data_IF_813417208389
#
_entry.id   IF_813417208389
#
_cell.length_a   1.000
_cell.length_b   1.000
_cell.length_c   1.000
_cell.angle_alpha   90.00
_cell.angle_beta   90.00
_cell.angle_gamma   90.00
#
_symmetry.space_group_name_H-M   'P 1'
#
loop_
_entity.id
_entity.type
_entity.pdbx_description
1 polymer ?
#
# COMPACT_ATOMS: atom_id res chain seq x y z
N UNK A 1 8.25 8.22 22.48
CA UNK A 1 9.37 7.18 22.23
C UNK A 1 10.67 7.21 22.53
N UNK A 2 11.15 5.43 23.33
CA UNK A 2 12.53 5.78 23.76
C UNK A 2 13.55 5.31 22.43
N UNK A 3 14.50 6.20 22.11
CA UNK A 3 15.17 5.50 20.57
C UNK A 3 15.99 4.62 21.45
N UNK A 4 15.87 3.56 20.19
CA UNK A 4 16.94 2.42 20.56
C UNK A 4 18.27 2.74 19.68
N UNK A 5 19.35 2.16 20.63
CA UNK A 5 20.16 2.45 20.17
C UNK A 5 21.04 1.75 18.76
N UNK A 6 21.53 2.22 18.03
CA UNK A 6 21.87 1.56 16.85
C UNK A 6 23.30 1.46 17.07
N UNK A 7 24.20 0.32 17.33
CA UNK A 7 26.14 0.19 17.24
C UNK A 7 26.05 -1.06 17.50
N UNK A 8 27.78 -1.33 17.64
CA UNK A 8 27.84 -3.00 17.15
C UNK A 8 27.63 -4.07 18.51
N UNK A 9 26.89 -3.77 19.42
CA UNK A 9 26.41 -4.45 20.20
C UNK A 9 24.86 -4.87 19.67
N UNK A 10 24.25 -3.75 19.29
CA UNK A 10 22.75 -3.58 18.31
C UNK A 10 22.73 -3.47 17.16
N UNK A 11 23.11 -4.06 16.34
CA UNK A 11 23.60 -4.10 15.11
C UNK A 11 22.65 -4.58 14.25
N UNK A 12 21.38 -5.29 14.43
CA UNK A 12 19.94 -5.38 13.63
C UNK A 12 19.13 -5.32 14.19
N UNK A 13 17.92 -4.46 13.80
CA UNK A 13 16.72 -3.94 14.88
C UNK A 13 16.03 -4.05 13.56
N UNK A 14 14.85 -4.91 13.93
CA UNK A 14 13.93 -5.48 12.86
C UNK A 14 12.62 -3.88 13.21
N UNK A 15 11.91 -3.68 12.59
CA UNK A 15 10.91 -2.18 12.74
C UNK A 15 9.27 -2.74 12.05
N UNK A 16 8.69 -2.72 12.58
CA UNK A 16 7.09 -2.69 11.77
C UNK A 16 6.78 -0.79 11.47
N UNK A 17 6.43 -0.74 10.00
CA UNK A 17 6.36 0.61 9.91
C UNK A 17 4.99 0.96 9.35
N UNK A 18 4.12 1.84 9.54
CA UNK A 18 2.91 2.11 8.67
C UNK A 18 3.31 2.96 7.71
N UNK A 19 2.43 2.52 6.60
CA UNK A 19 2.73 3.57 5.08
C UNK A 19 1.63 3.57 5.07
N UNK A 20 1.76 5.21 4.49
CA UNK A 20 0.52 6.08 3.81
C UNK A 20 0.99 6.36 2.58
N UNK A 21 1.85 6.43 1.62
CA UNK A 21 2.75 6.92 0.57
C UNK A 21 3.27 5.82 0.42
N UNK A 22 3.40 6.21 -1.10
CA UNK A 22 4.37 4.88 -2.18
C UNK A 22 6.29 6.06 -2.28
N UNK A 23 6.71 5.47 -0.70
CA UNK A 23 8.24 5.74 -0.26
C UNK A 23 8.26 5.03 0.77
N UNK A 24 9.39 4.07 0.65
CA UNK A 24 10.53 4.68 2.16
C UNK A 24 11.18 5.82 2.24
N UNK A 25 11.43 6.60 3.44
CA UNK A 25 12.11 7.18 3.52
C UNK A 25 13.18 7.11 4.86
N UNK A 26 14.37 7.16 4.56
CA UNK A 26 15.80 6.69 5.73
C UNK A 26 16.48 8.46 5.80
N UNK A 27 16.01 9.05 6.71
CA UNK A 27 16.60 10.41 7.18
C UNK A 27 17.17 10.48 8.62
N UNK A 28 18.19 11.88 8.47
CA UNK A 28 19.05 12.07 9.04
C UNK A 28 17.34 13.13 10.10
N UNK A 29 18.03 13.18 11.52
CA UNK A 29 16.87 13.45 12.65
C UNK A 29 16.62 14.79 12.71
N UNK A 30 17.38 15.54 12.36
CA UNK A 30 17.43 17.18 11.63
C UNK A 30 16.57 17.13 10.38
N UNK A 31 16.30 16.40 9.81
CA UNK A 31 15.09 16.38 9.01
C UNK A 31 13.78 16.03 9.59
N UNK A 32 13.62 16.58 11.17
CA UNK A 32 11.99 16.18 11.67
C UNK A 32 11.39 17.59 11.09
N UNK A 33 10.24 17.61 10.60
CA UNK A 33 9.53 18.57 10.60
C UNK A 33 9.94 19.73 9.17
N UNK A 34 11.08 19.45 8.62
CA UNK A 34 11.88 20.78 8.04
C UNK A 34 11.94 20.45 6.96
N UNK A 35 11.65 19.43 6.03
CA UNK A 35 11.62 19.25 4.76
C UNK A 35 10.35 19.47 3.67
N UNK A 36 10.29 19.79 2.87
CA UNK A 36 9.77 20.56 1.87
C UNK A 36 9.68 19.10 0.81
N UNK A 37 8.35 18.98 1.01
CA UNK A 37 8.15 17.28 0.32
C UNK A 37 7.92 17.41 -1.02
N UNK A 38 7.71 18.69 -1.34
CA UNK A 38 7.65 18.86 -2.84
C UNK A 38 8.95 18.28 -3.29
N UNK A 39 8.97 17.75 -5.06
CA UNK A 39 10.01 17.15 -5.74
C UNK A 39 10.95 18.20 -5.83
N UNK A 40 10.99 19.33 -5.89
CA UNK A 40 12.31 20.07 -5.36
C UNK A 40 12.90 20.12 -4.17
N UNK A 41 12.16 19.88 -3.54
CA UNK A 41 12.09 20.30 -1.52
C UNK A 41 12.95 18.87 -1.24
N UNK A 42 12.18 17.95 -1.70
CA UNK A 42 13.00 15.86 -1.42
C UNK A 42 14.49 16.38 -2.10
N UNK A 43 14.71 16.49 -3.40
CA UNK A 43 15.74 16.84 -4.50
C UNK A 43 17.04 17.88 -3.93
N UNK A 44 16.43 18.56 -3.11
CA UNK A 44 17.46 19.25 -2.28
C UNK A 44 17.77 18.84 -1.28
N UNK A 45 17.13 18.04 -0.25
CA UNK A 45 17.41 17.31 0.40
C UNK A 45 18.49 16.00 0.39
N UNK A 46 17.46 15.58 -0.13
CA UNK A 46 18.64 14.26 -0.74
C UNK A 46 20.06 14.57 -0.74
N UNK A 47 20.56 15.87 -1.69
CA UNK A 47 21.42 16.93 -2.38
C UNK A 47 22.31 17.41 -1.20
N UNK A 48 21.52 17.53 0.16
CA UNK A 48 22.31 17.73 1.30
C UNK A 48 22.77 16.46 1.84
N UNK A 49 22.04 15.78 1.72
CA UNK A 49 22.69 14.10 2.34
C UNK A 49 21.21 13.95 3.32
N UNK A 50 20.13 14.91 3.74
CA UNK A 50 19.51 14.38 4.86
C UNK A 50 18.17 13.38 4.38
N UNK A 51 17.79 12.73 3.09
CA UNK A 51 17.52 11.82 2.56
C UNK A 51 17.48 11.37 1.81
N UNK A 52 17.21 9.54 2.12
CA UNK A 52 17.10 8.80 1.22
C UNK A 52 15.99 8.15 0.63
N UNK A 53 15.33 7.80 -0.23
CA UNK A 53 14.26 7.87 -0.32
C UNK A 53 13.80 6.56 -1.52
N UNK A 54 13.18 5.43 -1.42
CA UNK A 54 13.28 4.54 -1.96
C UNK A 54 11.63 4.66 -2.65
N UNK A 55 11.35 4.37 -3.79
CA UNK A 55 9.76 4.67 -4.20
C UNK A 55 9.23 2.87 -4.19
N UNK A 56 7.71 2.97 -3.50
CA UNK A 56 7.17 1.91 -3.03
C UNK A 56 5.95 1.61 -4.27
N UNK A 57 5.65 0.07 -4.47
CA UNK A 57 4.87 0.05 -5.24
C UNK A 57 3.25 -0.13 -4.66
N UNK A 58 2.88 0.14 -3.63
CA UNK A 58 2.02 -0.11 -2.55
C UNK A 58 2.17 1.13 -1.26
N UNK A 59 0.77 1.34 -0.57
CA UNK A 59 0.93 1.80 0.77
C UNK A 59 0.55 1.11 1.76
N UNK A 60 0.38 -0.14 1.51
CA UNK A 60 0.45 -1.06 3.03
C UNK A 60 2.42 -1.12 3.84
N UNK A 61 1.87 -1.23 4.86
CA UNK A 61 2.57 -1.56 6.52
C UNK A 61 3.90 -2.06 5.52
N UNK A 62 5.47 -2.17 5.97
CA UNK A 62 6.31 -2.01 5.74
C UNK A 62 7.12 -3.06 7.06
N UNK A 63 7.27 -4.48 6.55
CA UNK A 63 8.45 -4.65 7.66
C UNK A 63 9.86 -4.63 7.02
N UNK A 64 10.93 -4.03 7.91
CA UNK A 64 12.33 -3.36 7.47
C UNK A 64 13.03 -4.03 8.74
N UNK A 65 14.39 -4.45 7.95
CA UNK A 65 15.40 -4.51 9.46
C UNK A 65 16.20 -3.39 8.87
N UNK A 66 16.62 -2.83 10.21
CA UNK A 66 17.95 -1.67 10.15
C UNK A 66 19.37 -2.28 10.66
N UNK A 67 20.49 -2.76 9.75
CA UNK A 67 21.68 -2.75 9.86
C UNK A 67 22.54 -2.10 9.93
N UNK A 68 23.59 -2.08 11.20
CA UNK A 68 24.47 -1.08 11.13
C UNK A 68 25.70 -1.90 11.04
N UNK A 69 26.27 -1.85 10.40
CA UNK A 69 27.73 -2.18 9.80
C UNK A 69 27.31 -3.13 8.21
N UNK A 70 28.01 -4.38 7.99
CA UNK A 70 27.67 -5.42 6.81
C UNK A 70 26.40 -5.86 7.29
N UNK A 71 25.44 -6.13 5.80
CA UNK A 71 24.33 -7.13 6.27
C UNK A 71 25.21 -8.58 5.98
N UNK A 72 24.59 -9.49 6.55
CA UNK A 72 24.47 -10.99 6.51
C UNK A 72 24.32 -11.70 4.80
N UNK A 73 25.10 -12.62 5.09
CA UNK A 73 25.30 -13.67 3.90
C UNK A 73 23.74 -13.83 2.90
N UNK A 74 22.30 -14.39 3.77
CA UNK A 74 21.09 -14.42 3.12
C UNK A 74 20.46 -13.28 2.71
N UNK A 75 20.74 -11.87 3.77
CA UNK A 75 20.06 -10.72 3.40
C UNK A 75 20.77 -10.46 2.02
N UNK A 76 21.93 -10.64 1.76
CA UNK A 76 22.42 -9.99 0.41
C UNK A 76 21.99 -11.06 -0.76
N UNK A 77 22.36 -12.22 -0.50
CA UNK A 77 21.60 -13.39 -1.86
C UNK A 77 20.38 -13.29 -1.62
N UNK A 78 19.39 -12.66 -0.83
CA UNK A 78 18.32 -13.23 -0.69
C UNK A 78 17.37 -11.87 -1.33
N UNK A 79 18.39 -10.89 -1.79
CA UNK A 79 18.02 -9.26 -2.17
C UNK A 79 17.76 -9.37 -3.67
N UNK A 80 16.92 -8.74 -4.46
CA UNK A 80 16.32 -8.55 -5.65
C UNK A 80 16.37 -7.40 -6.38
N UNK A 81 16.67 -6.09 -5.21
CA UNK A 81 16.88 -4.94 -5.88
C UNK A 81 17.66 -4.09 -4.42
N UNK A 82 18.86 -3.07 -5.33
CA UNK A 82 19.86 -2.83 -4.34
C UNK A 82 20.04 -0.95 -4.66
N UNK A 83 19.46 -0.57 -3.72
CA UNK A 83 19.83 1.11 -4.08
C UNK A 83 20.79 1.49 -2.92
N UNK A 84 22.02 2.73 -3.52
CA UNK A 84 22.72 3.07 -2.05
C UNK A 84 22.48 4.71 -2.63
N UNK A 85 22.94 5.89 -1.31
CA UNK A 85 22.68 6.96 -1.26
C UNK A 85 23.60 7.08 0.20
N UNK A 86 23.72 8.67 0.23
CA UNK A 86 24.77 9.26 1.57
C UNK A 86 23.75 10.00 2.62
N UNK A 87 24.16 9.17 3.69
CA UNK A 87 23.33 10.15 4.51
C UNK A 87 24.24 10.66 5.90
N UNK A 88 24.08 12.15 6.02
CA UNK A 88 24.73 12.88 7.09
C UNK A 88 23.96 12.57 8.35
N UNK A 89 24.42 11.74 9.22
CA UNK A 89 24.14 11.58 10.97
C UNK A 89 24.71 12.41 11.85
N UNK A 90 25.63 13.45 11.23
CA UNK A 90 26.49 14.16 12.18
C UNK A 90 25.28 14.56 13.64
N UNK A 91 24.40 14.47 13.78
CA UNK A 91 23.50 14.86 14.50
C UNK A 91 23.09 13.45 15.63
N UNK A 92 24.07 12.64 14.90
CA UNK A 92 23.49 11.25 16.16
C UNK A 92 21.75 10.57 16.23
N UNK A 93 21.38 10.59 15.36
CA UNK A 93 20.27 10.67 15.17
C UNK A 93 19.70 10.16 13.68
N UNK A 94 19.21 8.63 13.58
CA UNK A 94 18.38 7.79 11.97
C UNK A 94 16.88 7.82 12.39
N UNK A 95 16.23 8.10 11.43
CA UNK A 95 14.95 7.69 11.37
C UNK A 95 14.96 7.01 9.65
N UNK A 96 13.47 6.22 10.18
CA UNK A 96 13.53 5.05 8.89
C UNK A 96 11.78 5.40 9.29
N UNK A 97 11.35 6.02 8.19
CA UNK A 97 9.59 6.10 8.18
C UNK A 97 8.98 5.54 6.45
N UNK A 98 7.70 4.50 6.82
CA UNK A 98 6.81 4.80 5.92
C UNK A 98 6.20 5.76 5.01
N UNK A 99 6.90 6.34 3.95
CA UNK A 99 6.31 7.86 3.33
C UNK A 99 7.14 9.10 4.33
N UNK A 100 6.15 10.02 4.16
CA UNK A 100 6.75 11.28 4.65
C UNK A 100 6.88 11.41 6.13
N UNK A 101 5.67 10.61 7.14
CA UNK A 101 5.50 10.92 8.26
C UNK A 101 6.27 11.16 9.21
N UNK A 102 7.26 10.94 9.49
CA UNK A 102 8.59 11.63 10.01
C UNK A 102 9.10 13.25 9.60
N UNK A 103 9.37 13.08 8.07
CA UNK A 103 9.71 14.57 7.51
C UNK A 103 8.32 15.75 7.34
N UNK A 104 7.05 15.02 7.52
CA UNK A 104 5.94 16.00 7.02
C UNK A 104 6.04 17.38 8.03
N UNK A 105 5.62 18.70 7.86
CA UNK A 105 5.93 19.84 8.16
C UNK A 105 4.76 20.25 8.60
N UNK A 106 3.19 19.79 8.46
CA UNK A 106 2.31 20.50 8.25
C UNK A 106 1.42 20.00 9.99
N UNK A 107 1.97 19.17 10.38
CA UNK A 107 1.60 18.18 11.71
C UNK A 107 2.43 18.55 13.10
N UNK A 108 1.63 19.01 14.35
CA UNK A 108 2.07 19.32 15.46
C UNK A 108 2.89 18.13 15.95
N UNK A 109 4.13 18.16 17.22
CA UNK A 109 4.63 17.70 17.93
C UNK A 109 4.04 16.59 18.32
N UNK A 110 2.61 16.97 19.06
CA UNK A 110 1.80 15.87 19.93
C UNK A 110 1.38 14.92 18.60
N UNK A 111 0.47 15.89 17.94
CA UNK A 111 -0.47 14.65 16.74
C UNK A 111 0.61 13.62 15.84
N UNK A 112 2.02 13.92 15.88
CA UNK A 112 2.93 13.29 14.78
C UNK A 112 2.96 12.41 15.84
N UNK A 113 3.02 11.63 17.41
CA UNK A 113 3.60 10.92 18.52
C UNK A 113 2.46 10.19 18.57
N UNK A 114 0.82 10.97 18.83
CA UNK A 114 -0.56 10.34 18.67
C UNK A 114 -1.20 9.87 17.41
N UNK A 115 -0.57 9.85 16.04
CA UNK A 115 -1.18 9.79 15.29
C UNK A 115 -0.40 9.20 14.26
N UNK A 116 1.17 9.33 14.19
CA UNK A 116 1.97 8.87 12.96
C UNK A 116 3.19 8.70 13.92
N UNK A 117 2.82 8.11 15.20
CA UNK A 117 3.84 7.06 15.69
C UNK A 117 4.38 5.37 15.45
N UNK A 118 3.16 4.67 14.78
CA UNK A 118 3.50 3.67 14.21
C UNK A 118 4.10 4.00 12.82
N UNK A 119 3.86 4.85 12.19
CA UNK A 119 5.00 5.30 10.66
C UNK A 119 6.12 5.83 10.75
N UNK A 120 7.39 5.39 11.70
CA UNK A 120 8.79 6.10 11.76
C UNK A 120 9.00 5.25 12.97
N UNK A 121 10.20 4.87 13.09
CA UNK A 121 11.72 4.36 14.13
C UNK A 121 12.24 5.27 14.10
N UNK A 122 12.90 5.96 14.98
CA UNK A 122 14.53 6.52 15.10
C UNK A 122 15.23 5.88 16.17
N UNK A 123 16.43 6.22 15.83
CA UNK A 123 17.71 5.60 16.28
C UNK A 123 19.11 6.25 17.02
N UNK A 124 19.05 6.01 18.02
CA UNK A 124 20.58 6.82 18.33
C UNK A 124 21.99 5.95 17.32
N UNK A 125 22.93 6.66 16.62
CA UNK A 125 23.36 5.79 16.14
C UNK A 125 24.67 6.87 16.56
N UNK A 126 26.02 6.28 16.07
CA UNK A 126 27.18 7.06 15.77
C UNK A 126 27.30 8.31 15.07
N UNK A 127 27.25 9.95 15.42
CA UNK A 127 27.76 10.84 14.78
C UNK A 127 29.24 10.22 13.39
N UNK A 128 28.32 11.09 12.40
CA UNK A 128 28.97 10.96 11.33
C UNK A 128 28.48 10.66 9.73
N UNK A 129 28.93 10.69 8.37
CA UNK A 129 28.66 10.47 7.26
C UNK A 129 28.31 9.02 7.28
N UNK A 130 27.08 8.47 6.37
CA UNK A 130 26.90 6.82 6.33
C UNK A 130 26.50 6.82 4.46
N UNK A 131 27.11 5.48 4.23
CA UNK A 131 26.64 4.86 3.36
C UNK A 131 25.20 4.50 3.75
N UNK A 132 24.04 4.46 2.99
CA UNK A 132 23.03 3.70 3.43
C UNK A 132 22.53 3.06 2.02
N UNK A 133 22.59 1.66 2.19
CA UNK A 133 22.07 0.56 0.94
C UNK A 133 20.42 0.48 1.65
N UNK A 134 19.96 -0.10 0.41
CA UNK A 134 18.81 -0.28 0.63
C UNK A 134 18.51 -1.89 0.22
N UNK A 135 18.22 -2.69 0.44
CA UNK A 135 18.05 -4.24 -0.44
C UNK A 135 15.98 -4.23 -0.48
N UNK A 136 16.04 -4.18 -1.19
CA UNK A 136 14.26 -4.86 -1.92
C UNK A 136 14.92 -6.81 -1.69
N UNK A 137 13.58 -6.74 -0.56
CA UNK A 137 13.49 -8.53 -0.33
C UNK A 137 11.66 -9.05 -0.93
N UNK A 138 11.69 -10.26 -1.29
CA UNK A 138 10.74 -10.90 -1.47
C UNK A 138 9.39 -10.31 -0.81
N UNK A 139 9.47 -10.12 0.66
CA UNK A 139 8.67 -9.59 1.50
C UNK A 139 7.60 -8.59 1.01
N UNK A 140 8.34 -7.66 0.50
CA UNK A 140 7.41 -6.10 -0.39
C UNK A 140 7.25 -6.62 -1.44
N UNK A 141 6.00 -5.79 -1.93
CA UNK A 141 5.13 -5.98 -2.97
C UNK A 141 6.23 -5.41 -4.20
N UNK A 142 7.27 -4.17 -4.13
CA UNK A 142 8.33 -4.28 -4.80
C UNK A 142 8.85 -5.22 -5.13
N UNK A 143 8.65 -6.65 -4.91
CA UNK A 143 9.37 -7.84 -5.22
C UNK A 143 8.38 -8.53 -6.48
N UNK A 144 7.41 -7.82 -6.83
CA UNK A 144 6.57 -8.17 -8.37
C UNK A 144 7.83 -7.70 -9.26
N UNK A 145 8.20 -6.50 -9.28
CA UNK A 145 9.31 -6.22 -10.14
C UNK A 145 10.49 -7.60 -10.71
N UNK A 146 10.19 -8.37 -9.95
CA UNK A 146 10.92 -9.61 -10.72
C UNK A 146 10.52 -9.85 -11.29
N UNK A 147 8.89 -10.12 -11.85
CA UNK A 147 8.30 -10.63 -13.07
C UNK A 147 8.22 -10.25 -14.45
N UNK A 148 8.94 -8.82 -13.62
CA UNK A 148 9.18 -8.24 -15.26
C UNK A 148 10.46 -8.24 -15.97
N UNK A 149 10.69 -9.32 -15.35
CA UNK A 149 12.33 -9.87 -16.02
C UNK A 149 12.20 -10.34 -17.55
N UNK A 150 13.10 -10.42 -18.39
CA UNK A 150 13.17 -11.27 -19.78
C UNK A 150 13.06 -13.05 -19.53
N UNK A 151 12.23 -13.68 -19.58
CA UNK A 151 12.10 -15.13 -19.41
C UNK A 151 11.75 -15.60 -18.20
N UNK A 152 11.28 -14.28 -17.20
CA UNK A 152 10.17 -15.15 -16.49
C UNK A 152 9.36 -16.13 -16.66
N UNK A 153 9.37 -16.86 -15.59
CA UNK A 153 8.58 -18.59 -15.72
C UNK A 153 7.97 -18.52 -15.15
N UNK A 154 7.63 -17.63 -13.78
CA UNK A 154 7.13 -18.11 -12.64
C UNK A 154 7.55 -18.19 -11.43
N UNK A 155 6.90 -18.08 -10.26
CA UNK A 155 7.84 -17.97 -8.71
C UNK A 155 8.06 -19.44 -8.25
N UNK A 156 6.58 -20.72 -8.88
CA UNK A 156 7.17 -21.71 -9.19
C UNK A 156 8.11 -23.03 -9.45
N UNK A 157 8.19 -22.47 -11.24
CA UNK A 157 8.87 -22.98 -11.51
C UNK A 157 10.86 -22.49 -10.96
N UNK A 158 10.74 -21.12 -10.52
CA UNK A 158 11.85 -20.93 -9.86
C UNK A 158 12.28 -20.94 -8.81
N UNK A 159 11.22 -21.37 -8.35
CA UNK A 159 11.53 -22.29 -6.72
C UNK A 159 11.96 -24.17 -7.62
N UNK A 160 10.67 -24.31 -7.72
CA UNK A 160 11.06 -26.17 -8.11
C UNK A 160 12.95 -26.43 -8.84
N UNK A 161 13.04 -25.55 -9.87
CA UNK A 161 14.47 -24.94 -10.13
C UNK A 161 15.95 -25.22 -9.60
N UNK A 162 15.37 -24.09 -8.41
CA UNK A 162 16.48 -23.64 -7.37
C UNK A 162 17.01 -24.31 -5.62
N UNK A 163 15.40 -24.81 -5.35
CA UNK A 163 15.15 -25.23 -3.85
C UNK A 163 14.24 -26.21 -4.50
N UNK A 164 14.44 -27.22 -5.32
CA UNK A 164 13.26 -28.92 -5.07
C UNK A 164 14.06 -29.29 -4.23
N UNK A 165 14.47 -29.14 -3.05
CA UNK A 165 14.48 -30.33 -1.93
C UNK A 165 13.82 -29.49 -0.65
N UNK A 166 13.42 -28.26 -0.81
CA UNK A 166 12.43 -27.74 0.35
C UNK A 166 11.65 -27.81 0.02
N UNK A 167 10.69 -26.91 1.29
CA UNK A 167 8.86 -26.90 0.93
C UNK A 167 8.40 -25.40 0.52
N UNK A 168 7.77 -25.27 0.17
CA UNK A 168 7.72 -24.03 -0.61
C UNK A 168 6.77 -23.00 0.65
N UNK A 169 7.45 -21.78 0.98
CA UNK A 169 7.33 -21.00 2.00
C UNK A 169 5.65 -20.67 1.66
N UNK A 170 5.09 -20.10 2.65
CA UNK A 170 3.48 -19.58 2.70
C UNK A 170 3.52 -18.91 1.90
N UNK A 171 3.62 -17.54 1.89
CA UNK A 171 4.44 -16.42 1.26
C UNK A 171 4.12 -16.56 -0.13
N UNK A 172 5.05 -17.60 -0.81
CA UNK A 172 5.38 -17.81 -2.46
C UNK A 172 3.81 -18.07 -3.06
N UNK A 173 3.22 -19.11 -2.19
CA UNK A 173 1.55 -19.47 -3.05
C UNK A 173 0.79 -18.26 -2.73
N UNK A 174 0.89 -17.38 -2.42
CA UNK A 174 0.33 -16.13 -2.54
C UNK A 174 0.78 -15.63 -4.00
N UNK A 175 2.01 -15.39 -4.09
CA UNK A 175 2.71 -14.69 -4.99
C UNK A 175 2.56 -15.40 -6.38
N UNK A 176 2.97 -16.74 -6.19
CA UNK A 176 2.16 -17.68 -7.06
C UNK A 176 1.01 -17.40 -8.00
N UNK A 177 -0.19 -17.80 -7.29
CA UNK A 177 -1.47 -17.31 -6.78
C UNK A 177 -1.82 -15.66 -7.86
N UNK A 178 -1.09 -15.04 -7.17
CA UNK A 178 -1.26 -13.56 -7.92
C UNK A 178 -0.87 -13.53 -9.03
N UNK A 179 0.28 -14.56 -9.32
CA UNK A 179 0.82 -14.26 -11.46
C UNK A 179 0.06 -15.51 -12.09
N UNK A 180 -1.26 -15.86 -10.90
CA UNK A 180 -2.01 -16.89 -11.92
C UNK A 180 -1.36 -18.44 -11.87
N UNK A 181 -0.45 -18.83 -11.21
CA UNK A 181 -0.07 -19.90 -11.15
C UNK A 181 -0.93 -20.94 -10.58
N UNK A 182 -0.61 -22.32 -10.97
CA UNK A 182 -1.83 -23.61 -10.06
C UNK A 182 -1.05 -23.95 -9.20
N UNK A 183 -1.28 -23.13 -7.41
CA UNK A 183 -0.86 -23.77 -6.37
C UNK A 183 -1.81 -25.06 -5.91
N UNK A 184 -2.20 -25.20 -6.55
CA UNK A 184 -3.35 -26.57 -6.43
C UNK A 184 -2.59 -27.78 -6.85
N UNK A 185 -2.13 -27.75 -7.81
CA UNK A 185 -0.99 -28.53 -8.35
C UNK A 185 0.11 -29.43 -7.14
N UNK A 186 0.14 -28.42 -6.07
CA UNK A 186 1.26 -28.65 -5.37
C UNK A 186 0.67 -29.71 -3.94
N UNK A 187 1.69 -30.72 -4.00
CA UNK A 187 1.21 -31.79 -2.97
C UNK A 187 1.14 -31.07 -1.47
N UNK A 188 0.10 -31.56 -0.68
CA UNK A 188 -0.29 -31.72 0.51
C UNK A 188 0.89 -31.90 1.31
N UNK A 189 1.80 -30.94 2.19
CA UNK A 189 2.68 -31.37 3.17
C UNK A 189 4.01 -31.03 2.29
N UNK A 190 3.67 -30.53 1.03
CA UNK A 190 5.16 -29.40 0.43
C UNK A 190 5.00 -28.47 0.67
N UNK A 191 3.84 -28.12 1.28
CA UNK A 191 3.82 -26.55 1.52
C UNK A 191 4.22 -26.10 2.89
N UNK A 192 4.94 -25.10 3.26
CA UNK A 192 5.15 -24.82 4.70
C UNK A 192 3.99 -24.81 5.56
N UNK A 193 3.85 -25.08 6.83
CA UNK A 193 2.53 -24.71 7.69
C UNK A 193 2.89 -22.67 7.69
N UNK A 194 2.18 -22.37 7.30
CA UNK A 194 2.33 -20.74 7.49
C UNK A 194 2.23 -20.54 8.99
N UNK A 195 2.91 -19.88 9.05
CA UNK A 195 3.15 -18.62 10.28
C UNK A 195 2.58 -17.51 10.51
N UNK A 196 1.29 -17.69 9.72
CA UNK A 196 0.08 -16.66 9.53
C UNK A 196 0.31 -15.25 10.31
N UNK A 197 1.18 -15.29 11.65
CA UNK A 197 1.40 -14.81 12.42
C UNK A 197 2.52 -13.51 12.03
N UNK A 198 3.58 -13.56 10.75
CA UNK A 198 4.90 -13.27 10.67
C UNK A 198 4.80 -12.91 8.95
N UNK A 199 4.93 -11.51 8.64
CA UNK A 199 5.43 -11.34 7.17
C UNK A 199 6.62 -11.45 7.31
N UNK A 200 7.39 -12.06 6.27
CA UNK A 200 8.85 -12.01 6.18
C UNK A 200 8.93 -10.32 5.49
N UNK A 201 10.21 -9.65 6.02
CA UNK A 201 11.05 -8.85 5.60
C UNK A 201 11.08 -8.15 4.14
N UNK A 202 10.39 -6.88 4.16
CA UNK A 202 10.14 -6.19 2.75
C UNK A 202 11.77 -5.69 2.51
N UNK A 203 12.05 -5.10 3.55
CA UNK A 203 13.44 -4.04 3.42
C UNK A 203 14.72 -4.46 4.14
N UNK A 204 16.21 -4.29 3.86
CA UNK A 204 17.22 -4.30 4.59
C UNK A 204 17.68 -2.84 4.21
N UNK A 205 18.06 -2.22 5.43
CA UNK A 205 18.33 -0.90 5.44
C UNK A 205 19.86 -0.82 5.74
N UNK A 206 20.79 -1.02 5.53
CA UNK A 206 22.46 -1.22 5.75
C UNK A 206 22.63 0.15 5.62
N UNK A 207 23.30 0.59 7.30
CA UNK A 207 24.43 1.58 7.39
C UNK A 207 25.88 1.24 7.63
N UNK A 208 26.36 1.88 6.08
CA UNK A 208 28.12 1.73 6.73
C UNK A 208 28.73 3.20 6.87
N UNK A 209 30.02 3.24 7.45
CA UNK A 209 30.44 4.60 7.14
C UNK A 209 30.62 5.02 6.24
N UNK A 210 30.38 6.18 5.62
CA UNK A 210 30.77 6.36 4.36
C UNK A 210 32.52 6.54 4.08
N UNK A 211 32.53 6.47 2.57
CA UNK A 211 33.60 6.85 1.82
C UNK A 211 34.09 7.38 0.37
N UNK A 212 35.13 8.17 -0.06
CA UNK A 212 35.31 9.10 -0.94
C UNK A 212 34.96 8.21 -2.09
N UNK A 213 35.29 6.62 -2.19
CA UNK A 213 35.34 5.90 -2.87
C UNK A 213 33.57 5.16 -3.32
N UNK A 214 32.62 5.45 -2.26
CA UNK A 214 31.58 4.72 -2.51
C UNK A 214 31.13 4.98 -3.81
N UNK A 215 30.64 4.45 -4.63
CA UNK A 215 29.45 4.03 -5.86
C UNK A 215 27.85 4.25 -5.13
N UNK A 216 27.14 5.74 -6.02
CA UNK A 216 25.71 5.95 -5.36
C UNK A 216 25.33 5.46 -6.58
N UNK A 217 23.85 4.88 -6.08
CA UNK A 217 23.06 4.99 -7.52
C UNK A 217 22.20 6.22 -7.94
N UNK A 218 21.65 6.08 -9.45
CA UNK A 218 21.52 7.29 -9.51
C UNK A 218 19.87 7.51 -9.27
N UNK A 219 19.26 8.94 -9.47
CA UNK A 219 18.14 9.56 -8.84
C UNK A 219 17.27 9.59 -10.00
N UNK A 220 16.13 9.17 -9.35
CA UNK A 220 15.02 8.99 -10.18
C UNK A 220 14.82 10.35 -9.75
N UNK A 221 14.38 11.45 -10.57
CA UNK A 221 12.71 12.63 -10.40
C UNK A 221 13.99 13.09 -9.55
N UNK A 222 15.23 13.06 -9.46
CA UNK A 222 16.07 14.02 -8.74
C UNK A 222 16.25 13.38 -7.26
N UNK A 223 15.60 12.29 -6.43
CA UNK A 223 15.34 12.38 -5.21
C UNK A 223 15.17 10.72 -5.05
N UNK A 224 14.21 9.77 -5.40
CA UNK A 224 14.19 8.58 -5.30
C UNK A 224 15.80 7.89 -5.66
N UNK A 225 15.77 6.90 -5.04
CA UNK A 225 17.09 6.03 -5.66
C UNK A 225 16.49 4.78 -6.74
N UNK A 226 16.96 5.03 -7.92
CA UNK A 226 16.80 4.20 -8.98
C UNK A 226 17.65 2.82 -8.30
N UNK A 227 16.88 1.67 -8.21
CA UNK A 227 17.19 0.63 -7.51
C UNK A 227 17.18 -0.09 -8.70
N UNK A 228 18.67 -0.59 -8.68
CA UNK A 228 19.83 -1.42 -9.35
C UNK A 228 18.91 -2.87 -9.35
N UNK A 229 18.13 -3.51 -10.00
CA UNK A 229 17.71 -5.28 -10.35
C UNK A 229 18.88 -6.05 -10.02
N UNK A 230 18.69 -6.95 -9.08
CA UNK A 230 19.59 -8.44 -8.64
C UNK A 230 19.01 -9.53 -9.07
N UNK A 231 19.72 -10.52 -9.63
CA UNK A 231 19.42 -11.34 -9.57
C UNK A 231 19.80 -12.45 -8.75
N UNK A 232 18.85 -12.99 -7.58
CA UNK A 232 19.42 -14.45 -6.81
C UNK A 232 19.68 -15.29 -7.58
N UNK A 233 20.70 -15.85 -7.05
CA UNK A 233 20.83 -17.57 -7.72
C UNK A 233 19.99 -18.62 -7.41
N UNK A 234 19.19 -18.11 -6.27
CA UNK A 234 18.42 -19.22 -5.70
C UNK A 234 17.11 -18.41 -5.35
N UNK A 235 15.66 -19.08 -5.90
CA UNK A 235 14.24 -18.21 -5.17
C UNK A 235 14.95 -18.30 -3.56
N UNK A 236 14.52 -17.01 -3.12
CA UNK A 236 14.24 -16.28 -1.79
C UNK A 236 13.09 -17.47 -1.54
N UNK A 237 13.56 -17.36 0.29
CA UNK A 237 12.90 -18.24 1.24
C UNK A 237 12.24 -17.25 2.01
N UNK A 238 12.67 -15.92 2.05
CA UNK A 238 12.06 -14.54 2.91
C UNK A 238 12.87 -15.09 4.40
N UNK A 239 12.87 -13.97 4.89
CA UNK A 239 13.63 -13.56 6.01
C UNK A 239 12.74 -13.17 6.83
N UNK A 240 12.37 -14.03 8.16
CA UNK A 240 11.22 -13.04 9.16
C UNK A 240 12.09 -12.36 10.25
N UNK A 241 11.12 -11.15 10.34
CA UNK A 241 11.83 -10.37 11.91
C UNK A 241 11.80 -11.03 12.78
N UNK A 242 12.27 -10.68 14.05
CA UNK A 242 13.25 -10.80 15.09
C UNK A 242 12.40 -9.93 15.99
N UNK A 243 11.53 -10.12 16.77
CA UNK A 243 11.52 -9.30 18.46
C UNK A 243 10.24 -8.29 18.21
N UNK A 244 9.79 -8.65 16.91
CA UNK A 244 8.44 -8.17 16.40
C UNK A 244 7.04 -9.57 16.78
N UNK A 245 7.67 -9.59 18.18
CA UNK A 245 6.11 -10.49 18.84
C UNK A 245 5.08 -9.29 18.26
N UNK A 246 4.10 -10.06 18.02
CA UNK A 246 2.94 -9.19 17.69
C UNK A 246 1.90 -8.41 18.87
N UNK A 247 2.28 -6.71 18.35
CA UNK A 247 1.31 -6.32 19.05
C UNK A 247 0.24 -7.12 19.30
N UNK A 248 -0.36 -7.06 21.46
CA UNK A 248 -1.25 -7.64 21.78
C UNK A 248 -2.55 -7.16 20.95
N UNK A 249 -3.27 -7.68 20.32
CA UNK A 249 -4.32 -7.53 19.39
C UNK A 249 -4.43 -6.75 19.59
N UNK A 250 -5.08 -5.52 18.70
CA UNK A 250 -5.03 -4.20 19.18
C UNK A 250 -6.66 -4.35 19.72
N UNK A 251 -6.68 -3.95 21.27
CA UNK A 251 -8.12 -4.28 21.45
C UNK A 251 -9.33 -3.40 20.79
N UNK A 252 -9.83 -3.59 19.89
CA UNK A 252 -10.78 -2.85 19.01
C UNK A 252 -11.01 -1.40 19.68
N UNK A 253 -10.35 -0.54 19.64
CA UNK A 253 -10.90 0.92 20.21
C UNK A 253 -12.19 0.90 20.85
N UNK A 254 -12.56 1.32 21.78
CA UNK A 254 -13.80 1.48 22.76
C UNK A 254 -14.51 2.17 22.08
N UNK A 255 -15.48 1.58 20.96
CA UNK A 255 -16.91 2.29 20.58
C UNK A 255 -17.11 3.55 21.13
N UNK A 256 -16.52 4.50 19.91
CA UNK A 256 -16.52 5.99 20.35
C UNK A 256 -18.31 6.06 20.59
N UNK A 257 -18.83 6.68 21.62
CA UNK A 257 -20.41 6.90 21.80
C UNK A 257 -20.77 7.59 20.41
N UNK A 258 -22.32 6.87 19.88
CA UNK A 258 -22.69 7.72 18.65
C UNK A 258 -22.67 9.05 18.77
N UNK A 259 -22.73 10.16 18.82
CA UNK A 259 -23.00 11.36 18.52
C UNK A 259 -24.26 11.81 18.14
N UNK A 260 -25.23 11.84 19.08
CA UNK A 260 -26.47 12.48 18.63
C UNK A 260 -27.42 12.82 17.52
N UNK A 261 -27.81 12.05 16.53
CA UNK A 261 -28.19 12.47 15.27
C UNK A 261 -28.76 14.04 15.45
N UNK A 262 -28.30 14.62 14.31
CA UNK A 262 -28.87 15.94 14.29
C UNK A 262 -30.46 15.26 12.88
N UNK A 263 -31.39 16.36 13.36
CA UNK A 263 -32.41 16.30 12.78
C UNK A 263 -33.16 15.84 10.93
N UNK A 264 -32.68 15.03 10.78
CA UNK A 264 -32.71 14.25 9.06
C UNK A 264 -33.41 15.16 8.01
N UNK A 265 -32.70 16.06 7.54
CA UNK A 265 -33.17 17.15 5.94
C UNK A 265 -34.24 15.51 5.38
N UNK A 266 -34.98 15.63 4.82
CA UNK A 266 -35.96 14.69 4.20
C UNK A 266 -35.43 14.46 2.50
N UNK A 267 -34.62 13.57 2.24
CA UNK A 267 -33.83 13.67 1.08
C UNK A 267 -35.57 13.02 -0.09
N UNK A 268 -35.43 13.14 -1.16
CA UNK A 268 -35.91 12.99 -1.79
C UNK A 268 -36.47 11.75 -1.76
N UNK A 269 -37.70 11.21 -1.81
CA UNK A 269 -38.11 9.72 -2.13
C UNK A 269 -37.84 9.14 -3.31
N UNK A 270 -36.88 8.26 -3.65
CA UNK A 270 -36.46 7.89 -4.75
C UNK A 270 -36.71 6.37 -4.42
N UNK A 271 -37.55 5.50 -5.65
CA UNK A 271 -37.63 3.87 -5.45
C UNK A 271 -36.37 3.37 -5.70
N UNK A 272 -35.85 2.79 -4.75
CA UNK A 272 -35.04 2.05 -4.33
C UNK A 272 -34.55 1.37 -5.82
N UNK A 273 -35.72 0.17 -6.12
CA UNK A 273 -35.18 -0.56 -6.79
C UNK A 273 -35.34 -0.16 -8.21
N UNK A 274 -36.25 0.65 -8.75
CA UNK A 274 -36.00 1.50 -9.89
C UNK A 274 -34.72 1.47 -10.32
N UNK A 275 -34.05 2.61 -9.14
CA UNK A 275 -32.21 3.30 -9.35
C UNK A 275 -31.54 2.22 -9.43
N UNK A 276 -31.68 0.76 -8.50
CA UNK A 276 -30.82 0.09 -9.07
C UNK A 276 -31.12 -1.09 -10.60
N UNK A 277 -32.23 -0.78 -10.85
CA UNK A 277 -32.04 -1.36 -11.93
C UNK A 277 -32.00 -0.48 -13.05
N UNK A 278 -32.13 0.60 -12.83
CA UNK A 278 -31.74 1.51 -13.59
C UNK A 278 -29.87 1.47 -14.28
N UNK A 279 -28.97 1.20 -12.96
CA UNK A 279 -27.75 1.07 -13.00
C UNK A 279 -27.22 -0.62 -13.52
N UNK A 280 -27.83 -1.50 -13.44
CA UNK A 280 -27.50 -2.01 -14.04
C UNK A 280 -26.83 -2.67 -14.72
N UNK A 281 -26.89 -1.82 -16.31
CA UNK A 281 -26.53 -1.69 -17.66
C UNK A 281 -24.71 -1.32 -17.14
N UNK A 282 -24.48 -0.58 -15.95
CA UNK A 282 -23.26 0.01 -15.50
C UNK A 282 -22.69 -0.85 -15.06
N UNK A 283 -23.19 -1.69 -13.78
CA UNK A 283 -22.45 -2.65 -13.19
C UNK A 283 -22.05 -4.00 -14.56
N UNK A 284 -22.87 -4.31 -15.34
CA UNK A 284 -22.45 -5.38 -16.23
C UNK A 284 -21.63 -5.15 -17.20
N UNK A 285 -21.60 -3.91 -17.91
CA UNK A 285 -20.28 -2.89 -18.41
C UNK A 285 -19.20 -2.95 -17.66
N UNK A 286 -19.05 -2.34 -16.46
CA UNK A 286 -18.18 -2.57 -15.13
C UNK A 286 -17.85 -4.42 -15.23
N UNK A 287 -18.64 -5.30 -15.03
CA UNK A 287 -18.00 -6.52 -15.32
C UNK A 287 -17.53 -7.06 -16.92
N UNK A 288 -18.33 -6.60 -17.78
CA UNK A 288 -17.14 -6.80 -19.04
C UNK A 288 -16.13 -6.31 -19.44
N UNK A 289 -15.64 -4.75 -18.99
CA UNK A 289 -14.65 -4.29 -19.55
C UNK A 289 -14.62 -3.43 -20.08
N UNK A 290 -16.13 -3.31 -20.13
CA UNK A 290 -16.96 -2.00 -21.45
C UNK A 290 -16.39 -0.81 -20.57
N UNK A 291 -15.50 -0.35 -20.49
CA UNK A 291 -15.29 1.14 -19.07
C UNK A 291 -15.46 2.39 -20.22
N UNK A 292 -15.69 2.38 -20.99
CA UNK A 292 -16.23 3.28 -21.98
C UNK A 292 -17.54 3.36 -21.75
N UNK A 293 -18.70 2.47 -21.91
CA UNK A 293 -19.85 2.14 -21.61
C UNK A 293 -20.10 2.85 -19.50
N UNK A 294 -19.46 2.33 -19.30
CA UNK A 294 -19.36 2.11 -17.47
C UNK A 294 -19.39 4.17 -17.56
N UNK A 295 -18.38 4.48 -18.27
CA UNK A 295 -17.90 5.88 -17.65
C UNK A 295 -19.47 7.31 -18.27
N UNK A 296 -20.25 6.27 -19.04
CA UNK A 296 -21.08 6.84 -19.70
C UNK A 296 -22.36 7.61 -18.53
N UNK A 297 -22.48 6.65 -17.74
CA UNK A 297 -23.17 6.50 -16.38
C UNK A 297 -22.73 7.81 -15.26
N UNK A 298 -21.25 8.42 -15.78
CA UNK A 298 -20.98 9.28 -14.87
C UNK A 298 -21.87 10.66 -15.20
N UNK A 299 -21.23 11.44 -14.21
CA UNK A 299 -21.64 13.43 -14.73
C UNK A 299 -20.60 13.24 -15.82
N UNK A 300 -20.71 14.56 -16.13
CA UNK A 300 -19.67 14.58 -17.14
C UNK A 300 -18.56 14.87 -17.36
N UNK A 301 -18.16 15.96 -16.28
CA UNK A 301 -16.77 16.40 -15.23
C UNK A 301 -16.07 14.91 -14.60
N UNK A 302 -16.87 13.80 -14.47
CA UNK A 302 -16.04 12.92 -13.73
C UNK A 302 -15.53 11.58 -14.72
N UNK A 303 -16.09 11.85 -16.26
CA UNK A 303 -16.27 10.64 -17.31
C UNK A 303 -14.97 10.14 -17.70
N UNK A 304 -13.90 11.19 -17.93
CA UNK A 304 -12.49 11.08 -18.33
C UNK A 304 -11.88 10.30 -16.73
N UNK A 305 -12.01 10.68 -15.70
CA UNK A 305 -11.21 10.35 -14.82
C UNK A 305 -11.76 8.87 -14.31
N UNK A 306 -12.95 8.56 -14.77
CA UNK A 306 -13.50 7.14 -14.15
C UNK A 306 -13.31 6.21 -15.17
N UNK A 307 -13.10 6.83 -16.45
CA UNK A 307 -12.62 5.83 -17.05
C UNK A 307 -11.12 5.64 -17.04
N UNK A 308 -10.41 5.91 -16.79
CA UNK A 308 -8.91 5.91 -16.37
C UNK A 308 -9.04 5.15 -15.16
N UNK A 309 -9.38 5.58 -14.19
CA UNK A 309 -9.48 4.97 -12.66
C UNK A 309 -10.17 3.54 -12.77
N UNK A 310 -11.12 3.17 -13.47
CA UNK A 310 -11.42 1.63 -13.96
C UNK A 310 -10.81 0.93 -14.55
N UNK A 311 -10.16 1.31 -15.94
CA UNK A 311 -9.12 0.83 -16.42
C UNK A 311 -7.47 0.39 -15.49
N UNK A 312 -7.35 1.49 -14.71
CA UNK A 312 -5.83 1.30 -14.27
C UNK A 312 -6.09 0.15 -13.33
N UNK A 313 -7.31 0.17 -12.20
CA UNK A 313 -7.61 -0.47 -10.67
C UNK A 313 -7.67 -1.44 -11.47
N UNK A 314 -8.96 -2.56 -12.34
CA UNK A 314 -9.00 -2.84 -12.79
C UNK A 314 -8.24 -3.86 -13.50
N UNK A 315 -6.96 -3.52 -14.27
CA UNK A 315 -6.05 -4.59 -15.02
C UNK A 315 -5.20 -5.18 -13.87
N UNK A 316 -5.27 -4.68 -12.64
CA UNK A 316 -4.90 -5.36 -11.38
C UNK A 316 -5.54 -6.69 -11.20
N UNK A 317 -6.70 -6.51 -11.66
CA UNK A 317 -7.96 -8.07 -10.56
C UNK A 317 -8.07 -8.29 -12.14
N UNK A 318 -7.62 -9.62 -12.75
CA UNK A 318 -7.62 -10.15 -13.67
C UNK A 318 -9.16 -11.30 -13.83
N UNK A 319 -9.61 -11.46 -12.56
CA UNK A 319 -11.26 -12.29 -11.91
C UNK A 319 -12.00 -11.78 -11.25
N UNK A 320 -13.20 -11.47 -11.87
CA UNK A 320 -14.27 -11.21 -10.68
C UNK A 320 -14.98 -12.20 -11.19
N UNK A 321 -15.90 -12.30 -10.06
CA UNK A 321 -17.11 -13.27 -9.57
C UNK A 321 -18.17 -12.60 -10.97
N UNK A 322 -19.36 -12.74 -11.39
CA UNK A 322 -20.02 -12.22 -12.12
C UNK A 322 -21.23 -11.35 -10.75
N UNK A 323 -21.85 -10.52 -11.75
CA UNK A 323 -22.59 -10.11 -10.59
C UNK A 323 -23.74 -10.54 -9.76
N UNK A 324 -23.82 -10.11 -8.46
CA UNK A 324 -24.46 -11.31 -7.75
C UNK A 324 -25.65 -9.89 -7.40
N UNK A 325 -25.85 -9.16 -7.15
CA UNK A 325 -27.00 -8.07 -6.85
C UNK A 325 -26.34 -6.99 -6.86
N UNK A 326 -27.15 -5.82 -7.06
CA UNK A 326 -27.35 -4.82 -7.57
C UNK A 326 -28.24 -4.10 -6.56
N UNK A 327 -28.20 -2.89 -5.77
CA UNK A 327 -28.73 -1.73 -4.20
C UNK A 327 -28.58 -0.70 -4.90
N UNK A 328 -29.56 0.25 -4.02
CA UNK A 328 -29.62 1.62 -3.80
C UNK A 328 -29.38 1.55 -2.15
N UNK A 329 -28.22 1.82 -1.28
CA UNK A 329 -28.13 1.94 -0.43
C UNK A 329 -28.19 3.08 0.06
N UNK A 330 -28.78 3.47 1.24
CA UNK A 330 -29.09 5.39 1.80
C UNK A 330 -28.75 5.23 3.12
N UNK A 331 -27.64 5.93 3.31
CA UNK A 331 -26.54 6.61 4.23
C UNK A 331 -27.89 7.78 5.06
N UNK A 332 -27.44 8.37 6.02
CA UNK A 332 -27.52 9.84 6.13
C UNK A 332 -26.57 10.16 5.15
N UNK A 333 -27.41 11.38 4.44
CA UNK A 333 -26.33 12.28 3.39
C UNK A 333 -25.45 13.02 3.99
N UNK A 334 -25.62 13.51 5.14
CA UNK A 334 -24.14 14.54 5.46
C UNK A 334 -22.86 13.51 6.04
N UNK A 335 -23.89 12.34 6.88
CA UNK A 335 -22.54 11.38 7.13
C UNK A 335 -21.69 10.69 5.60
N UNK A 336 -22.68 10.07 5.10
CA UNK A 336 -22.25 9.60 3.78
C UNK A 336 -21.54 10.56 2.79
N UNK A 337 -22.01 12.18 2.87
CA UNK A 337 -20.67 12.70 1.83
C UNK A 337 -20.06 13.19 2.37
N UNK A 338 -19.31 12.84 3.62
CA UNK A 338 -18.09 13.35 4.56
C UNK A 338 -17.75 12.34 4.32
N UNK A 339 -17.78 11.05 4.31
CA UNK A 339 -17.34 10.01 4.12
C UNK A 339 -16.52 9.81 2.94
N UNK A 340 -16.79 10.24 1.17
CA UNK A 340 -16.66 10.12 0.29
C UNK A 340 -15.76 11.00 0.19
N UNK A 341 -15.94 11.99 1.03
CA UNK A 341 -15.02 13.75 0.55
C UNK A 341 -13.43 13.05 1.76
N UNK A 342 -13.79 12.62 2.68
CA UNK A 342 -12.48 12.34 3.41
C UNK A 342 -11.70 10.63 2.64
N UNK A 343 -12.18 9.93 1.95
CA UNK A 343 -12.04 8.94 1.22
C UNK A 343 -11.39 9.48 0.02
N UNK A 344 -11.72 10.47 -0.43
CA UNK A 344 -11.25 11.23 -1.81
C UNK A 344 -9.93 11.37 -1.46
N UNK A 345 -9.80 12.64 0.09
CA UNK A 345 -8.67 13.58 -0.25
C UNK A 345 -8.00 12.50 0.53
N UNK A 346 -7.88 10.94 0.51
CA UNK A 346 -6.60 10.23 0.88
C UNK A 346 -6.40 9.10 -0.31
N UNK A 347 -7.08 10.16 -1.48
CA UNK A 347 -6.85 9.19 -2.98
C UNK A 347 -7.11 7.53 -3.19
N UNK A 348 -8.24 7.36 -2.22
CA UNK A 348 -8.74 5.55 -2.20
C UNK A 348 -9.97 5.97 -3.13
N UNK A 349 -10.54 6.47 -3.22
CA UNK A 349 -11.17 6.97 -4.22
C UNK A 349 -11.59 7.54 -5.57
N UNK A 350 -12.61 7.53 -6.58
CA UNK A 350 -12.72 9.07 -7.28
C UNK A 350 -14.12 9.26 -6.89
N UNK A 351 -14.19 10.66 -6.69
CA UNK A 351 -15.53 11.44 -6.01
C UNK A 351 -15.09 12.75 -7.13
N UNK A 352 -16.41 13.47 -7.44
CA UNK A 352 -16.40 15.00 -7.82
C UNK A 352 -17.04 15.66 -5.95
N UNK A 353 -16.45 15.97 -5.33
CA UNK A 353 -16.43 16.73 -3.99
C UNK A 353 -17.66 18.12 -4.76
N UNK A 354 -17.21 18.90 -5.50
CA UNK A 354 -17.89 20.56 -6.00
C UNK A 354 -19.33 19.72 -6.52
N UNK A 355 -19.45 18.72 -7.12
CA UNK A 355 -20.56 18.73 -7.30
C UNK A 355 -22.03 17.29 -6.84
N UNK A 356 -21.06 16.82 -5.95
CA UNK A 356 -21.95 16.24 -4.45
C UNK A 356 -22.64 17.27 -3.54
N UNK A 357 -23.47 17.68 -3.19
CA UNK A 357 -24.04 18.14 -1.64
C UNK A 357 -25.11 17.55 -1.32
N UNK A 358 -25.73 17.49 0.04
CA UNK A 358 -26.65 16.99 0.62
C UNK A 358 -27.61 17.22 0.14
N UNK A 359 -28.47 18.26 -0.53
CA UNK A 359 -29.19 17.98 -1.36
C UNK A 359 -29.38 17.41 -2.65
N UNK A 360 -28.51 17.16 -3.43
CA UNK A 360 -28.70 16.33 -4.49
C UNK A 360 -28.16 15.07 -4.28
N UNK A 361 -27.66 13.91 -3.29
CA UNK A 361 -27.43 13.24 -3.02
C UNK A 361 -28.20 12.16 -3.11
N UNK A 362 -28.35 11.08 -3.49
CA UNK A 362 -29.54 9.90 -3.58
C UNK A 362 -29.33 9.19 -2.86
N UNK A 363 -28.04 8.54 -2.62
CA UNK A 363 -27.44 7.34 -2.16
C UNK A 363 -26.53 6.76 -2.41
N UNK A 364 -26.01 5.33 -2.62
CA UNK A 364 -24.73 4.79 -3.13
C UNK A 364 -25.58 3.71 -4.37
N UNK A 365 -25.16 3.48 -4.68
CA UNK A 365 -25.49 2.12 -5.88
C UNK A 365 -24.02 1.12 -5.40
N UNK A 366 -24.72 0.38 -5.23
CA UNK A 366 -23.47 -0.84 -4.63
C UNK A 366 -24.01 -2.50 -5.51
N UNK A 367 -22.95 -2.68 -6.10
CA UNK A 367 -22.82 -3.28 -7.01
C UNK A 367 -21.69 -4.56 -5.91
N UNK A 368 -22.36 -5.36 -6.00
CA UNK A 368 -21.66 -7.12 -5.09
C UNK A 368 -21.45 -7.81 -6.33
N UNK A 369 -20.13 -8.44 -6.63
CA UNK A 369 -19.58 -8.84 -7.68
C UNK A 369 -19.88 -10.63 -6.46
N UNK A 370 -19.62 -11.77 -7.01
CA UNK A 370 -19.63 -12.88 -6.36
C UNK A 370 -20.42 -13.03 -5.16
N UNK A 371 -20.78 -13.76 -4.22
CA UNK A 371 -21.67 -14.31 -2.89
C UNK A 371 -20.69 -13.86 -2.03
N UNK A 372 -21.26 -12.63 -0.95
CA UNK A 372 -20.47 -13.15 0.39
C UNK A 372 -20.73 -14.29 1.21
N UNK A 373 -21.76 -14.86 0.76
CA UNK A 373 -21.82 -16.19 1.20
C UNK A 373 -20.91 -17.60 0.79
N UNK A 374 -20.72 -17.17 -0.26
CA UNK A 374 -20.24 -18.46 -1.03
C UNK A 374 -18.37 -17.75 -1.04
N UNK A 375 -17.86 -16.38 -0.60
CA UNK A 375 -16.53 -16.00 -0.27
C UNK A 375 -16.38 -16.52 1.58
N UNK A 376 -17.13 -15.95 2.53
CA UNK A 376 -17.00 -16.64 3.39
C UNK A 376 -17.14 -18.38 3.56
N UNK A 377 -17.61 -19.19 2.74
CA UNK A 377 -17.46 -20.87 2.43
C UNK A 377 -15.94 -20.95 1.51
N UNK A 378 -15.41 -20.17 1.11
CA UNK A 378 -13.96 -20.50 0.29
C UNK A 378 -14.57 -20.79 -1.29
N UNK A 379 -15.71 -20.74 -1.18
CA UNK A 379 -16.22 -21.24 -2.87
C UNK A 379 -15.64 -20.61 -3.92
N UNK A 380 -15.55 -19.13 -3.89
CA UNK A 380 -15.33 -18.08 -4.33
C UNK A 380 -14.09 -17.73 -3.77
N UNK A 381 -12.71 -17.56 -4.15
CA UNK A 381 -11.78 -16.23 -4.24
C UNK A 381 -11.85 -15.49 -3.71
N UNK A 382 -13.15 -14.69 -4.25
CA UNK A 382 -12.62 -12.90 -4.66
C UNK A 382 -14.41 -12.27 -4.38
N UNK A 383 -14.35 -11.62 -3.80
CA UNK A 383 -15.48 -10.79 -3.42
C UNK A 383 -14.97 -9.22 -3.44
N UNK A 384 -15.95 -9.01 -4.39
CA UNK A 384 -15.95 -7.07 -4.38
C UNK A 384 -17.27 -6.61 -4.38
N UNK A 385 -17.41 -5.69 -3.46
CA UNK A 385 -18.54 -4.76 -3.47
C UNK A 385 -17.76 -3.17 -4.73
N UNK A 386 -18.68 -2.43 -5.69
CA UNK A 386 -18.36 -1.47 -5.68
C UNK A 386 -19.64 -0.57 -5.48
N UNK A 387 -19.08 0.72 -4.40
CA UNK A 387 -19.71 1.64 -4.30
C UNK A 387 -19.56 2.40 -4.86
N UNK A 388 -20.64 3.30 -5.83
CA UNK A 388 -20.88 4.73 -6.25
C UNK A 388 -21.76 5.56 -6.10
N UNK A 389 -21.45 6.80 -5.16
CA UNK A 389 -22.03 7.77 -5.16
C UNK A 389 -22.96 8.24 -6.15
N UNK A 390 -24.56 8.26 -5.80
CA UNK A 390 -25.55 8.89 -6.88
C UNK A 390 -26.00 10.13 -6.78
N UNK A 391 -26.24 11.05 -7.72
CA UNK A 391 -26.63 12.20 -7.14
C UNK A 391 -27.46 12.74 -8.32
N UNK A 392 -28.44 13.46 -8.16
CA UNK A 392 -29.63 13.81 -9.26
C UNK A 392 -28.97 15.31 -9.88
N UNK A 393 -28.74 15.02 -11.36
CA UNK A 393 -28.85 16.09 -12.22
C UNK A 393 -29.80 16.45 -13.04
N UNK A 394 -29.73 17.89 -13.92
CA UNK A 394 -30.33 17.93 -14.52
C UNK A 394 -31.43 16.96 -15.85
N UNK A 395 -30.19 15.89 -16.17
CA UNK A 395 -30.46 14.65 -17.37
C UNK A 395 -30.80 13.37 -16.96
N UNK A 396 -31.26 13.80 -15.12
CA UNK A 396 -31.30 12.38 -14.47
C UNK A 396 -30.47 11.73 -13.22
N UNK A 397 -30.40 10.97 -12.79
CA UNK A 397 -29.61 10.13 -11.94
C UNK A 397 -28.27 9.66 -12.37
N UNK A 398 -27.24 10.60 -11.75
CA UNK A 398 -25.97 10.27 -12.35
C UNK A 398 -24.44 9.72 -11.07
N UNK A 399 -23.73 9.00 -11.72
CA UNK A 399 -23.18 8.68 -11.12
C UNK A 399 -21.72 9.68 -10.65
N UNK A 400 -21.58 10.18 -9.35
CA UNK A 400 -20.63 11.48 -8.63
C UNK A 400 -19.50 10.79 -8.20
N UNK A 401 -19.41 9.75 -7.58
CA UNK A 401 -18.08 8.63 -7.44
C UNK A 401 -17.80 7.04 -7.41
N UNK A 402 -16.70 6.80 -7.28
CA UNK A 402 -16.65 5.36 -7.77
C UNK A 402 -15.77 4.52 -6.41
N UNK A 403 -16.15 3.82 -5.47
CA UNK A 403 -14.88 3.11 -4.86
C UNK A 403 -15.04 1.42 -4.51
N UNK A 404 -14.29 1.15 -4.90
CA UNK A 404 -13.53 -0.58 -4.91
C UNK A 404 -13.44 -0.74 -3.80
N UNK A 405 -14.77 -1.85 -2.86
CA UNK A 405 -14.24 -2.33 -1.41
C UNK A 405 -14.25 -3.79 -1.56
N UNK A 406 -12.95 -4.13 -1.19
CA UNK A 406 -12.53 -5.57 -1.14
C UNK A 406 -13.05 -6.57 0.17
#
# INVERSE_FOLDING_TARGET
MTQQKLNTRNRRVDVDLDNESTALFVSNGSSKRSLDCTTDGLAKAVAAKQLVAVNLDQDDGIFARVVFGQANKQEREEAIEQGCGKLDLSVGVLAVAGGNAYVFNEIDAKEQEEEYGEYFQTFEVTPGEYLVTVYTLMGSYNAFRVTRREGWKGFLPWFRQTRSRKKFPGWLMEYALLQGEDVDAIPEGKIEEDNDDQEPLGFVIQLTPATDQDELSPLERGYQLDMEPLEPEKCPLGILPKGLSEQAAIEEPPKKAEPKKPAKAKAPSVDKKAMAEHFRPFAEALFNQEFDKAAEFFIESLRGEALEYMTIRRQRRSRWEPLNKIWLSRGNAEETVSEWRSEFEKDYNLFAPDEVSIENYLGDIRCEYGKSSAYASGKIRRYLIVDCALIQTADGPKLAGIYFSS
#
